data_IF_305892470920
#
_entry.id   IF_305892470920
#
_cell.length_a   1.000
_cell.length_b   1.000
_cell.length_c   1.000
_cell.angle_alpha   90.00
_cell.angle_beta   90.00
_cell.angle_gamma   90.00
#
_symmetry.space_group_name_H-M   'P 1'
#
loop_
_entity.id
_entity.type
_entity.pdbx_description
1 polymer ?
#
# COMPACT_ATOMS: atom_id res chain seq x y z
N UNK A 1 -16.97 0.85 63.31
CA UNK A 1 -15.70 0.69 62.38
C UNK A 1 -16.26 0.06 61.22
N UNK A 2 -16.55 0.24 60.00
CA UNK A 2 -16.61 -0.51 58.81
C UNK A 2 -16.21 0.29 57.66
N UNK A 3 -14.68 -0.19 57.43
CA UNK A 3 -13.77 0.99 56.49
C UNK A 3 -14.40 -0.14 54.87
N UNK A 4 -14.98 0.89 54.08
CA UNK A 4 -15.48 0.51 53.02
C UNK A 4 -13.98 0.56 51.75
N UNK A 5 -13.69 -0.48 52.03
CA UNK A 5 -12.77 -0.72 50.33
C UNK A 5 -13.42 -0.04 48.98
N UNK A 6 -13.01 0.86 48.47
CA UNK A 6 -12.94 1.56 47.13
C UNK A 6 -11.77 0.26 46.07
N UNK A 7 -12.57 0.46 44.94
CA UNK A 7 -12.27 -0.42 44.09
C UNK A 7 -11.00 0.53 43.44
N UNK A 8 -10.12 -0.32 42.59
CA UNK A 8 -8.96 0.31 42.22
C UNK A 8 -9.18 0.72 40.82
N UNK A 9 -9.40 1.98 40.65
CA UNK A 9 -9.85 2.04 38.85
C UNK A 9 -8.03 1.22 38.14
N UNK A 10 -8.61 -0.13 37.62
CA UNK A 10 -8.10 -0.54 36.37
C UNK A 10 -7.83 0.65 35.71
N UNK A 11 -6.58 0.53 35.07
CA UNK A 11 -6.55 1.69 33.98
C UNK A 11 -6.35 0.87 32.77
N UNK A 12 -7.06 1.23 31.51
CA UNK A 12 -7.27 0.85 30.20
C UNK A 12 -5.96 1.23 29.60
N UNK A 13 -5.38 -0.14 29.11
CA UNK A 13 -4.16 0.55 28.44
C UNK A 13 -4.60 1.48 27.35
N UNK A 14 -3.29 2.11 27.09
CA UNK A 14 -3.64 3.15 26.14
C UNK A 14 -3.57 2.47 24.26
N UNK A 15 -5.34 2.20 23.84
CA UNK A 15 -5.20 1.70 22.93
C UNK A 15 -4.47 2.39 21.48
N UNK A 16 -3.46 3.25 21.47
CA UNK A 16 -2.70 3.64 20.77
C UNK A 16 -1.33 3.72 20.60
N UNK A 17 -1.10 3.15 22.01
CA UNK A 17 0.52 2.52 21.89
C UNK A 17 0.47 0.53 21.48
N UNK A 18 -0.64 0.30 21.85
CA UNK A 18 -0.51 -0.91 21.24
C UNK A 18 -0.48 -1.33 19.67
N UNK A 19 -1.02 -0.39 19.31
CA UNK A 19 -1.53 -0.45 17.60
C UNK A 19 0.18 0.12 17.05
N UNK A 20 0.56 0.93 17.82
CA UNK A 20 2.05 1.60 17.28
C UNK A 20 3.63 0.31 17.30
N UNK A 21 2.82 -0.37 17.86
CA UNK A 21 4.19 -1.78 18.33
C UNK A 21 3.32 -3.32 17.53
N UNK A 22 2.54 -2.83 16.91
CA UNK A 22 1.50 -4.30 15.87
C UNK A 22 1.77 -3.73 13.98
N UNK A 23 1.84 -5.56 14.10
CA UNK A 23 2.19 -5.70 12.58
C UNK A 23 0.38 -5.84 12.17
N UNK A 24 0.39 -4.82 11.05
CA UNK A 24 -1.04 -4.96 10.11
C UNK A 24 -0.79 -5.49 8.88
N UNK A 25 -1.53 -6.03 8.88
CA UNK A 25 -1.94 -7.38 7.60
C UNK A 25 -2.93 -6.40 6.95
N UNK A 26 -3.11 -6.29 5.42
CA UNK A 26 -3.70 -5.22 4.79
C UNK A 26 -4.34 -6.54 3.58
N UNK A 27 -5.81 -6.37 3.30
CA UNK A 27 -6.48 -7.42 2.64
C UNK A 27 -6.79 -6.49 1.27
N UNK A 28 -6.38 -6.56 -0.35
CA UNK A 28 -7.65 -5.36 -1.21
C UNK A 28 -8.66 -6.55 -1.40
N UNK A 29 -9.75 -5.43 -1.85
CA UNK A 29 -11.24 -6.28 -1.76
C UNK A 29 -11.31 -6.05 -3.41
N UNK A 30 -10.69 -5.00 -3.76
CA UNK A 30 -10.43 -4.78 -5.66
C UNK A 30 -9.64 -5.07 -6.08
N UNK A 31 -9.48 -5.49 -7.32
CA UNK A 31 -8.01 -5.59 -8.12
C UNK A 31 -7.72 -4.29 -8.54
N UNK A 32 -8.33 -2.95 -8.58
CA UNK A 32 -7.88 -1.74 -8.50
C UNK A 32 -6.84 -1.46 -7.03
N UNK A 33 -7.38 -1.53 -6.23
CA UNK A 33 -6.78 -1.15 -4.97
C UNK A 33 -5.50 -2.48 -4.86
N UNK A 34 -5.85 -3.42 -5.04
CA UNK A 34 -4.78 -4.48 -5.30
C UNK A 34 -3.27 -4.25 -6.53
N UNK A 35 -4.03 -3.70 -7.43
CA UNK A 35 -2.47 -2.67 -8.04
C UNK A 35 -2.19 -1.45 -7.30
N UNK A 36 -3.14 -0.34 -6.86
CA UNK A 36 -2.45 0.36 -6.02
C UNK A 36 -1.51 -0.09 -4.73
N UNK A 37 -1.67 -1.41 -3.89
CA UNK A 37 -0.54 -1.44 -3.41
C UNK A 37 0.70 -2.29 -3.20
N UNK A 38 0.53 -2.77 -5.25
CA UNK A 38 1.29 -3.27 -5.44
C UNK A 38 2.48 -2.30 -5.61
N UNK A 39 1.73 -0.65 -6.54
CA UNK A 39 2.49 0.46 -6.57
C UNK A 39 3.07 1.35 -5.65
N UNK A 40 2.35 1.54 -4.38
CA UNK A 40 3.31 2.00 -2.99
C UNK A 40 3.74 1.13 -2.66
N UNK A 41 3.90 -0.22 -2.45
CA UNK A 41 5.58 -1.28 -1.82
C UNK A 41 5.94 -0.83 -3.22
N UNK A 42 6.24 -0.88 -4.42
CA UNK A 42 7.63 -0.60 -5.75
C UNK A 42 7.88 0.69 -5.57
N UNK A 43 7.27 1.77 -5.56
CA UNK A 43 7.79 3.09 -5.65
C UNK A 43 8.00 3.48 -4.31
N UNK A 44 8.01 2.79 -2.92
CA UNK A 44 9.20 2.53 -1.41
C UNK A 44 10.18 1.94 -1.68
N UNK A 45 9.87 0.94 -1.88
CA UNK A 45 11.33 0.23 -2.39
C UNK A 45 12.50 0.87 -3.59
N UNK A 46 11.80 1.40 -4.56
CA UNK A 46 12.64 2.46 -5.49
C UNK A 46 13.45 3.29 -4.67
N UNK A 47 12.51 4.26 -3.95
CA UNK A 47 13.15 5.60 -3.29
C UNK A 47 14.09 4.98 -2.07
N UNK A 48 13.76 4.02 -1.50
CA UNK A 48 14.92 3.46 -0.37
C UNK A 48 16.01 3.08 -1.17
N UNK A 49 15.89 2.50 -2.18
CA UNK A 49 17.24 1.53 -3.18
C UNK A 49 18.30 2.81 -3.28
N UNK A 50 17.28 4.06 -3.84
CA UNK A 50 17.67 5.44 -4.68
C UNK A 50 19.14 5.97 -3.41
N UNK A 51 18.73 5.87 -2.43
CA UNK A 51 19.15 6.36 -1.31
C UNK A 51 20.73 5.92 -0.78
N UNK A 52 21.31 4.48 -1.77
CA UNK A 52 22.38 4.09 -1.66
C UNK A 52 23.13 4.61 -2.65
N UNK A 53 24.59 4.36 -2.31
CA UNK A 53 25.46 4.75 -3.63
C UNK A 53 26.30 3.46 -4.06
N UNK A 54 26.02 2.15 -3.52
CA UNK A 54 26.22 0.60 -4.46
C UNK A 54 25.78 0.52 -5.46
N UNK A 55 26.24 -0.08 -6.61
CA UNK A 55 25.78 -0.02 -7.61
C UNK A 55 24.41 -0.93 -7.86
N UNK A 56 24.50 -2.55 -6.46
CA UNK A 56 23.05 -2.99 -6.07
C UNK A 56 22.32 -1.82 -5.69
N UNK A 57 22.37 -0.84 -5.37
CA UNK A 57 21.07 0.33 -5.14
C UNK A 57 20.61 0.52 -6.13
N UNK A 58 21.78 1.26 -7.21
CA UNK A 58 21.07 1.39 -8.57
C UNK A 58 20.22 0.77 -9.30
N UNK A 59 20.93 -0.95 -9.26
CA UNK A 59 20.38 -2.29 -10.06
C UNK A 59 18.91 -2.08 -9.44
N UNK A 60 18.85 -2.16 -7.74
CA UNK A 60 17.12 -2.04 -6.95
C UNK A 60 16.17 -1.14 -6.99
N UNK A 61 16.81 0.05 -7.46
CA UNK A 61 15.84 0.96 -7.79
C UNK A 61 15.53 0.47 -9.29
N UNK A 62 16.41 0.44 -10.08
CA UNK A 62 15.73 -0.04 -11.64
C UNK A 62 14.97 -1.06 -12.03
N UNK A 63 15.31 -2.14 -11.41
CA UNK A 63 14.43 -3.43 -11.18
C UNK A 63 12.78 -2.92 -10.64
N UNK A 64 13.09 -2.38 -9.22
CA UNK A 64 11.94 -1.84 -9.28
C UNK A 64 10.70 -0.66 -9.98
N UNK A 65 11.67 0.05 -10.33
CA UNK A 65 11.11 1.05 -11.41
C UNK A 65 10.62 -0.03 -13.03
N UNK A 66 11.21 -1.13 -13.42
CA UNK A 66 10.92 -1.84 -14.24
C UNK A 66 9.65 -2.64 -14.04
N UNK A 67 9.00 -3.13 -13.03
CA UNK A 67 8.27 -3.55 -12.21
C UNK A 67 7.25 -2.88 -12.18
N UNK A 68 7.21 -1.25 -12.07
CA UNK A 68 6.01 -0.32 -11.68
C UNK A 68 5.64 -0.35 -13.11
N UNK A 69 6.79 0.25 -14.22
CA UNK A 69 5.92 0.11 -15.54
C UNK A 69 5.42 -0.93 -16.32
N UNK A 70 5.65 -2.51 -15.70
CA UNK A 70 5.10 -3.60 -15.65
C UNK A 70 3.50 -3.48 -15.50
N UNK A 71 3.23 -2.51 -14.43
CA UNK A 71 1.64 -2.63 -14.01
C UNK A 71 1.26 -1.55 -14.44
N UNK A 72 1.51 -0.89 -15.02
CA UNK A 72 1.24 0.44 -15.29
C UNK A 72 1.32 0.21 -17.32
N UNK A 73 1.71 -1.01 -17.96
CA UNK A 73 1.43 -1.06 -18.91
C UNK A 73 0.16 -2.17 -19.40
N UNK A 74 -0.17 -3.29 -18.35
CA UNK A 74 -1.20 -4.15 -18.23
C UNK A 74 -2.48 -3.30 -18.34
N UNK A 75 -2.32 -2.40 -17.55
CA UNK A 75 -3.89 -1.85 -16.86
C UNK A 75 -3.36 -0.03 -17.27
N UNK A 76 -4.60 0.40 -17.74
CA UNK A 76 -4.92 1.59 -18.16
C UNK A 76 -5.25 2.76 -17.00
N UNK A 77 -3.48 2.39 -15.84
CA UNK A 77 -3.79 3.01 -14.97
C UNK A 77 -3.57 4.51 -14.49
N UNK A 78 -3.72 5.36 -15.47
CA UNK A 78 -4.02 7.01 -15.49
C UNK A 78 -5.80 6.73 -15.21
N UNK A 79 -6.20 5.95 -16.25
CA UNK A 79 -7.69 6.41 -16.25
C UNK A 79 -7.79 5.47 -14.89
N UNK A 80 -7.81 4.22 -14.10
CA UNK A 80 -8.30 3.75 -13.33
C UNK A 80 -7.75 4.42 -11.56
N UNK A 81 -6.93 5.28 -11.98
CA UNK A 81 -6.39 6.34 -10.97
C UNK A 81 -7.66 7.42 -11.15
N UNK A 82 -7.61 8.10 -12.43
CA UNK A 82 -8.42 9.20 -12.22
C UNK A 82 -10.06 9.03 -11.75
N UNK A 83 -10.83 7.81 -11.92
CA UNK A 83 -11.98 7.39 -11.71
C UNK A 83 -11.79 7.55 -9.61
N UNK A 84 -10.50 6.66 -9.42
CA UNK A 84 -10.97 6.78 -7.77
C UNK A 84 -10.53 7.86 -7.36
N UNK A 85 -9.60 8.72 -8.25
CA UNK A 85 -9.70 10.16 -7.22
C UNK A 85 -11.28 11.16 -7.27
N UNK A 86 -11.65 10.61 -8.72
CA UNK A 86 -13.20 11.39 -8.43
C UNK A 86 -14.33 10.59 -7.93
N UNK A 87 -14.26 9.39 -7.76
CA UNK A 87 -14.96 9.10 -6.62
C UNK A 87 -14.65 8.99 -4.97
N UNK A 88 -13.30 9.58 -4.53
CA UNK A 88 -13.15 9.25 -2.90
C UNK A 88 -13.33 10.88 -3.22
N UNK A 89 -13.35 11.90 -4.32
CA UNK A 89 -13.52 13.67 -3.95
C UNK A 89 -15.12 13.69 -4.00
N UNK A 90 -16.07 13.01 -4.94
CA UNK A 90 -17.39 12.73 -4.62
C UNK A 90 -17.87 12.00 -2.98
N UNK A 91 -17.10 11.32 -2.51
CA UNK A 91 -17.66 11.00 -1.33
C UNK A 91 -17.07 11.76 0.16
N UNK A 92 -16.44 12.23 -0.25
CA UNK A 92 -15.75 13.88 0.58
C UNK A 92 -16.32 15.08 0.60
N UNK A 93 -16.88 15.00 -0.58
CA UNK A 93 -17.57 16.59 -0.91
C UNK A 93 -19.31 16.42 -0.26
N UNK A 94 -19.33 14.92 -0.19
CA UNK A 94 -20.36 14.78 0.79
C UNK A 94 -20.63 15.23 2.33
N UNK A 95 -19.54 15.53 2.75
CA UNK A 95 -18.98 15.43 3.42
C UNK A 95 -19.65 16.97 4.33
N UNK A 96 -19.00 17.85 3.51
CA UNK A 96 -19.22 19.59 3.57
C UNK A 96 -20.41 19.92 4.58
N UNK A 97 -21.38 18.97 4.68
CA UNK A 97 -22.52 19.68 4.93
C UNK A 97 -22.42 18.54 6.73
N UNK A 98 -21.82 17.97 6.95
CA UNK A 98 -21.45 16.96 8.23
C UNK A 98 -21.35 17.55 9.45
N UNK A 99 -21.76 17.79 10.41
CA UNK A 99 -21.19 18.39 11.91
C UNK A 99 -19.88 18.21 12.14
N UNK A 100 -19.46 18.69 12.87
CA UNK A 100 -18.11 18.44 13.31
C UNK A 100 -16.79 18.57 12.17
N UNK A 101 -17.10 18.77 10.80
CA UNK A 101 -15.85 18.90 10.11
C UNK A 101 -15.03 19.48 9.92
N UNK A 102 -13.82 19.88 10.09
CA UNK A 102 -13.17 20.77 9.59
C UNK A 102 -13.34 21.24 7.93
N UNK A 103 -13.74 22.62 7.99
CA UNK A 103 -13.74 22.70 6.43
C UNK A 103 -12.59 22.96 5.84
N UNK A 104 -11.96 23.54 6.14
CA UNK A 104 -10.24 24.31 5.82
C UNK A 104 -9.82 23.08 5.29
N UNK A 105 -9.08 21.96 6.16
CA UNK A 105 -8.87 21.14 6.08
C UNK A 105 -9.62 19.86 4.71
N UNK A 106 -10.85 19.64 5.21
CA UNK A 106 -11.47 19.25 3.73
C UNK A 106 -11.33 19.98 2.91
N UNK A 107 -11.27 21.11 2.35
CA UNK A 107 -11.30 22.07 0.72
C UNK A 107 -9.94 22.16 0.64
N UNK A 108 -8.72 21.90 1.52
CA UNK A 108 -7.28 21.52 0.74
C UNK A 108 -7.50 20.44 0.60
N UNK A 109 -8.15 19.22 1.19
CA UNK A 109 -8.06 18.07 0.60
C UNK A 109 -8.57 17.80 -0.72
N UNK A 110 -9.33 18.38 -1.07
CA UNK A 110 -10.54 18.04 -2.26
C UNK A 110 -9.73 18.99 -3.31
N UNK A 111 -9.03 20.39 -2.70
CA UNK A 111 -7.99 21.18 -4.01
C UNK A 111 -6.77 20.28 -4.71
N UNK A 112 -6.32 19.53 -3.29
CA UNK A 112 -5.15 18.75 -4.05
C UNK A 112 -5.42 17.26 -4.55
N UNK A 113 -6.70 16.98 -4.09
CA UNK A 113 -7.28 15.49 -5.03
C UNK A 113 -7.73 16.01 -6.66
N UNK A 114 -8.27 17.35 -6.73
CA UNK A 114 -8.42 17.47 -7.63
C UNK A 114 -7.08 18.38 -8.52
N UNK A 115 -6.46 18.84 -7.51
CA UNK A 115 -5.28 19.06 -8.40
C UNK A 115 -3.99 17.80 -8.81
N UNK A 116 -4.18 17.02 -8.30
CA UNK A 116 -3.61 15.49 -8.71
C UNK A 116 -4.75 14.91 -9.85
N UNK A 117 -6.19 15.28 -9.89
CA UNK A 117 -6.83 14.74 -11.13
C UNK A 117 -6.63 15.57 -12.45
N UNK A 118 -6.44 16.99 -12.41
CA UNK A 118 -6.22 17.92 -13.64
C UNK A 118 -5.09 17.25 -14.10
N UNK A 119 -3.60 17.33 -13.06
CA UNK A 119 -2.79 16.69 -13.60
C UNK A 119 -2.60 15.26 -14.82
N UNK A 120 -2.68 14.56 -13.86
CA UNK A 120 -3.08 13.51 -14.60
C UNK A 120 -3.95 13.49 -15.69
N UNK A 121 -5.24 14.18 -15.60
CA UNK A 121 -5.82 14.42 -17.65
C UNK A 121 -4.90 15.34 -18.70
N UNK A 122 -4.13 16.16 -18.01
CA UNK A 122 -3.22 16.97 -18.75
C UNK A 122 -1.71 16.12 -19.13
N UNK A 123 -1.74 15.38 -18.99
CA UNK A 123 -0.34 14.35 -19.10
C UNK A 123 -1.09 14.21 -20.73
N UNK A 124 -0.02 13.71 -21.61
CA UNK A 124 -0.27 13.39 -23.09
C UNK A 124 -0.04 11.83 -23.19
N UNK A 125 -0.90 11.24 -23.63
CA UNK A 125 -0.10 9.58 -23.87
C UNK A 125 -0.32 8.95 -22.44
N UNK A 126 0.11 7.77 -22.80
CA UNK A 126 0.29 6.78 -21.83
C UNK A 126 1.35 7.34 -20.95
N UNK A 127 1.23 6.51 -19.45
CA UNK A 127 1.86 6.85 -18.46
C UNK A 127 3.27 6.44 -18.53
N UNK A 128 4.09 6.88 -18.52
CA UNK A 128 6.30 6.94 -18.35
C UNK A 128 5.67 6.33 -20.08
N UNK A 129 5.26 6.90 -20.74
CA UNK A 129 6.01 6.81 -23.03
C UNK A 129 7.39 6.98 -22.81
N UNK A 130 7.53 8.07 -21.98
CA UNK A 130 9.78 8.61 -22.48
C UNK A 130 10.00 7.64 -22.27
N UNK A 131 9.70 6.83 -21.35
CA UNK A 131 10.21 5.71 -20.06
C UNK A 131 10.62 4.52 -21.27
N UNK A 132 9.66 4.28 -21.39
CA UNK A 132 9.46 3.24 -22.73
C UNK A 132 9.94 3.50 -23.60
N UNK A 133 10.36 4.90 -24.30
CA UNK A 133 11.06 5.00 -25.79
C UNK A 133 12.33 4.86 -25.36
N UNK A 134 12.69 4.94 -24.14
CA UNK A 134 14.69 5.20 -24.00
C UNK A 134 14.77 3.64 -23.77
N UNK A 135 15.90 3.90 -25.17
CA UNK A 135 17.01 2.93 -25.35
C UNK A 135 17.21 1.92 -24.41
N UNK A 136 17.93 2.25 -23.31
CA UNK A 136 18.18 1.73 -22.47
C UNK A 136 17.06 0.69 -21.57
N UNK A 137 15.83 1.48 -21.35
CA UNK A 137 14.89 0.80 -21.00
C UNK A 137 14.13 -0.36 -21.49
N UNK A 138 13.57 0.19 -23.25
CA UNK A 138 13.90 -1.30 -23.83
C UNK A 138 14.26 -2.41 -23.93
N UNK A 139 16.04 -2.29 -24.13
CA UNK A 139 16.95 -3.18 -23.59
C UNK A 139 16.85 -4.40 -22.57
N UNK A 140 16.68 -3.35 -21.58
CA UNK A 140 16.56 -3.83 -20.26
C UNK A 140 15.00 -4.63 -19.74
N UNK A 141 14.25 -4.01 -20.49
CA UNK A 141 12.77 -4.55 -20.38
C UNK A 141 12.76 -5.93 -21.21
N UNK A 142 13.52 -6.29 -22.64
CA UNK A 142 13.74 -7.51 -23.47
C UNK A 142 14.50 -8.52 -22.48
N UNK A 143 14.89 -8.24 -21.57
CA UNK A 143 16.39 -9.48 -21.09
C UNK A 143 15.53 -9.27 -19.37
N UNK A 144 14.63 -8.63 -18.56
CA UNK A 144 13.75 -8.89 -17.87
C UNK A 144 13.04 -10.37 -17.07
N UNK A 145 12.55 -10.41 -18.50
CA UNK A 145 11.92 -11.49 -18.26
C UNK A 145 12.58 -13.29 -18.49
N UNK A 146 13.61 -12.95 -18.84
CA UNK A 146 14.63 -14.01 -18.55
C UNK A 146 15.35 -14.16 -16.82
N UNK A 147 15.11 -15.07 -16.57
CA UNK A 147 15.47 -15.75 -14.81
C UNK A 147 17.18 -14.98 -15.46
N UNK A 148 17.86 -14.54 -14.19
CA UNK A 148 18.75 -13.04 -14.40
C UNK A 148 19.26 -12.60 -15.76
N UNK A 149 18.36 -12.81 -16.48
CA UNK A 149 18.96 -12.06 -17.61
C UNK A 149 19.10 -10.13 -18.03
N UNK A 150 19.58 -9.66 -16.33
CA UNK A 150 19.74 -8.40 -16.09
C UNK A 150 21.33 -8.43 -15.90
N UNK A 151 21.64 -9.71 -16.04
CA UNK A 151 23.48 -9.93 -16.09
C UNK A 151 24.42 -9.06 -16.85
N UNK A 152 25.70 -8.59 -16.28
CA UNK A 152 26.11 -7.26 -16.56
C UNK A 152 26.58 -8.32 -18.04
N UNK A 153 27.09 -9.15 -18.44
CA UNK A 153 27.53 -9.91 -20.13
C UNK A 153 26.55 -9.91 -21.00
N UNK A 154 25.37 -9.47 -20.67
CA UNK A 154 24.26 -9.73 -21.42
C UNK A 154 23.46 -8.77 -22.01
N UNK A 155 23.69 -7.03 -21.33
CA UNK A 155 23.37 -6.04 -21.13
C UNK A 155 24.40 -5.20 -21.25
N UNK A 156 25.63 -5.25 -22.22
CA UNK A 156 26.49 -4.64 -22.24
C UNK A 156 26.23 -2.69 -21.86
N UNK A 157 25.19 -1.76 -22.07
CA UNK A 157 24.92 -0.82 -22.40
C UNK A 157 24.53 -0.44 -20.86
N UNK A 158 23.66 -1.48 -19.82
CA UNK A 158 23.55 -1.39 -18.89
C UNK A 158 24.48 -1.68 -17.59
N UNK A 159 25.66 -2.51 -17.95
CA UNK A 159 26.65 -2.23 -16.91
C UNK A 159 27.38 -1.33 -17.36
N UNK A 160 27.52 -0.63 -18.50
CA UNK A 160 28.14 0.90 -18.58
C UNK A 160 27.66 1.97 -17.42
N UNK A 161 26.12 1.88 -17.96
CA UNK A 161 25.34 2.93 -16.66
C UNK A 161 25.45 2.87 -15.20
N UNK A 162 25.99 1.34 -15.08
CA UNK A 162 26.08 1.02 -13.84
C UNK A 162 27.43 0.91 -12.85
N UNK A 163 28.01 1.75 -13.94
CA UNK A 163 29.78 1.63 -13.50
C UNK A 163 30.51 3.13 -13.42
N UNK A 164 29.39 3.71 -13.91
CA UNK A 164 28.95 5.42 -13.62
C UNK A 164 29.17 5.77 -12.77
N UNK A 165 30.34 7.13 -12.30
CA UNK A 165 30.02 7.86 -11.00
C UNK A 165 28.55 7.58 -10.27
N UNK A 166 28.30 7.19 -8.58
CA UNK A 166 27.18 7.35 -7.98
C UNK A 166 26.08 8.08 -8.41
N UNK A 167 26.70 9.51 -7.85
CA UNK A 167 25.53 10.53 -8.40
C UNK A 167 25.41 10.40 -9.90
N UNK A 168 25.84 10.66 -11.04
CA UNK A 168 25.13 10.45 -12.35
C UNK A 168 24.33 9.12 -12.09
N UNK A 169 24.13 7.76 -11.72
CA UNK A 169 23.46 6.87 -11.74
C UNK A 169 22.21 7.46 -10.93
N UNK A 170 22.48 7.93 -9.39
CA UNK A 170 20.85 8.34 -8.51
C UNK A 170 20.21 9.89 -9.41
N UNK A 171 20.55 10.45 -9.95
CA UNK A 171 20.52 11.95 -11.07
C UNK A 171 19.51 11.05 -11.84
N UNK A 172 20.05 10.17 -12.80
CA UNK A 172 19.13 9.64 -13.86
C UNK A 172 17.98 8.84 -13.64
N UNK A 173 17.63 7.78 -12.02
CA UNK A 173 17.13 7.66 -11.67
C UNK A 173 16.46 8.02 -11.18
N UNK A 174 16.32 9.39 -9.98
CA UNK A 174 15.64 10.60 -9.71
C UNK A 174 14.79 10.43 -10.42
N UNK A 175 15.01 11.14 -12.13
CA UNK A 175 14.19 11.93 -13.15
C UNK A 175 14.01 10.44 -13.47
N UNK A 176 13.58 9.45 -13.93
CA UNK A 176 12.74 8.75 -14.46
C UNK A 176 11.59 8.20 -13.38
N UNK A 177 12.14 8.37 -12.00
CA UNK A 177 10.85 8.10 -11.09
C UNK A 177 10.33 9.73 -10.99
N UNK A 178 10.39 10.88 -10.98
CA UNK A 178 9.83 11.67 -10.88
C UNK A 178 8.56 11.85 -11.64
N UNK A 179 8.80 11.34 -13.43
CA UNK A 179 7.89 11.34 -14.15
C UNK A 179 6.87 10.85 -14.00
N UNK A 180 6.86 9.78 -12.63
CA UNK A 180 5.76 8.91 -12.23
C UNK A 180 5.25 9.77 -11.11
N UNK A 181 6.04 10.75 -10.18
CA UNK A 181 5.24 11.51 -9.29
C UNK A 181 3.48 12.21 -9.22
N UNK A 182 3.40 11.86 -9.97
CA UNK A 182 1.78 12.60 -10.21
C UNK A 182 0.35 11.45 -9.65
N UNK A 183 1.36 10.39 -10.33
CA UNK A 183 0.47 8.98 -10.17
C UNK A 183 0.63 8.47 -8.84
N UNK A 184 2.68 8.53 -8.18
CA UNK A 184 2.28 7.80 -7.01
C UNK A 184 2.00 8.47 -6.13
N UNK A 185 2.22 10.33 -5.99
CA UNK A 185 1.57 11.10 -5.20
C UNK A 185 -0.32 10.58 -4.78
N UNK A 186 -0.83 10.29 -5.73
CA UNK A 186 -2.16 9.99 -5.92
C UNK A 186 -2.01 8.67 -5.48
N UNK A 187 -1.88 7.79 -5.72
CA UNK A 187 -1.79 6.38 -4.79
C UNK A 187 -1.82 6.63 -3.18
N UNK A 188 -0.32 7.32 -3.22
CA UNK A 188 -0.17 7.19 -1.84
C UNK A 188 -1.13 7.86 -1.12
N UNK A 189 -1.67 9.21 -1.69
CA UNK A 189 -2.79 10.13 -0.61
C UNK A 189 -3.85 8.96 -0.90
N UNK A 190 -4.57 8.35 -1.45
CA UNK A 190 -6.16 7.96 -1.72
C UNK A 190 -5.88 6.58 -1.05
N UNK A 191 -4.38 5.79 -1.25
CA UNK A 191 -4.75 4.95 0.31
C UNK A 191 -4.47 5.20 1.59
N UNK A 192 -4.06 6.31 1.91
CA UNK A 192 -3.49 6.96 3.42
C UNK A 192 -4.97 7.18 3.38
N UNK A 193 -5.95 7.35 2.83
CA UNK A 193 -7.12 8.21 2.83
C UNK A 193 -8.35 7.16 3.29
N UNK A 194 -8.17 5.78 2.44
CA UNK A 194 -8.95 4.81 2.57
C UNK A 194 -8.28 3.67 3.94
N UNK A 195 -7.21 3.68 4.08
CA UNK A 195 -6.87 3.29 5.89
C UNK A 195 -7.64 4.03 6.80
N UNK A 196 -7.02 5.72 6.90
CA UNK A 196 -8.18 6.03 7.70
C UNK A 196 -9.44 6.63 7.78
N UNK A 197 -10.09 5.97 7.02
CA UNK A 197 -11.48 6.11 6.89
C UNK A 197 -12.56 5.62 7.99
N UNK A 198 -12.07 4.29 8.66
CA UNK A 198 -12.26 3.71 9.28
C UNK A 198 -11.61 3.04 10.88
N UNK A 199 -12.13 3.42 12.07
CA UNK A 199 -11.23 3.22 13.13
C UNK A 199 -11.07 1.85 13.11
N UNK A 200 -10.23 0.88 14.07
CA UNK A 200 -9.98 0.06 14.43
C UNK A 200 -10.67 -0.40 15.46
N UNK A 201 -11.50 -1.66 15.09
CA UNK A 201 -12.43 -2.20 16.34
C UNK A 201 -11.39 -3.94 16.81
N UNK A 202 -11.41 -3.68 18.35
CA UNK A 202 -10.82 -5.08 19.44
C UNK A 202 -12.27 -6.55 18.68
N UNK A 203 -11.53 -7.55 18.42
CA UNK A 203 -12.49 -8.82 18.43
C UNK A 203 -11.29 -9.55 18.56
N UNK A 204 -11.87 -11.25 19.14
CA UNK A 204 -11.89 -12.05 19.31
C UNK A 204 -11.67 -13.39 18.53
N UNK A 205 -10.83 -14.03 17.97
CA UNK A 205 -10.98 -15.45 16.86
C UNK A 205 -10.99 -16.36 17.51
N UNK A 206 -12.12 -16.78 17.22
CA UNK A 206 -12.42 -17.77 18.38
C UNK A 206 -11.40 -18.86 18.12
N UNK A 207 -11.09 -19.81 18.53
CA UNK A 207 -10.02 -20.83 18.28
C UNK A 207 -9.15 -20.11 16.88
N UNK A 208 -8.65 -19.24 16.46
CA UNK A 208 -7.81 -18.80 15.69
C UNK A 208 -8.96 -18.90 14.30
N UNK A 209 -10.33 -18.35 14.30
CA UNK A 209 -11.25 -18.31 13.58
C UNK A 209 -11.72 -16.90 13.78
N UNK A 210 -12.45 -15.72 12.97
CA UNK A 210 -13.10 -14.80 12.59
C UNK A 210 -13.32 -14.84 11.37
N UNK A 211 -14.84 -14.35 11.63
CA UNK A 211 -16.10 -14.20 10.40
C UNK A 211 -16.90 -13.41 10.28
N UNK A 212 -16.68 -12.26 9.54
CA UNK A 212 -17.51 -11.16 9.73
C UNK A 212 -18.04 -10.46 8.25
N UNK A 213 -19.62 -10.62 8.49
CA UNK A 213 -20.25 -9.98 7.12
C UNK A 213 -20.52 -8.71 7.51
N UNK A 214 -19.67 -8.50 5.74
CA UNK A 214 -20.09 -6.90 5.21
C UNK A 214 -21.22 -6.58 5.03
N UNK A 215 -21.60 -5.42 5.33
CA UNK A 215 -22.83 -4.22 4.96
C UNK A 215 -22.95 -4.23 3.15
N UNK A 216 -23.89 -5.17 2.31
CA UNK A 216 -23.71 -4.79 0.99
C UNK A 216 -23.61 -3.33 0.40
N UNK A 217 -24.18 -2.35 1.52
CA UNK A 217 -24.68 -1.05 1.17
C UNK A 217 -23.33 -0.30 0.91
N UNK A 218 -22.39 -0.90 1.64
CA UNK A 218 -20.67 -0.48 1.90
C UNK A 218 -20.40 -0.33 0.77
N UNK A 219 -19.34 0.32 0.23
CA UNK A 219 -18.13 -0.48 -0.63
C UNK A 219 -16.86 -0.48 -0.04
N UNK A 220 -16.65 -1.54 0.78
CA UNK A 220 -15.30 -1.91 1.39
C UNK A 220 -14.09 -1.68 0.17
N UNK A 221 -13.12 -1.64 0.30
CA UNK A 221 -12.09 -1.82 -0.27
C UNK A 221 -10.75 -2.21 0.16
N UNK A 222 -10.44 -2.51 1.62
CA UNK A 222 -9.59 -2.59 2.55
C UNK A 222 -10.20 -3.40 3.54
N UNK A 223 -9.64 -4.70 4.05
CA UNK A 223 -9.55 -4.98 5.29
C UNK A 223 -7.78 -5.08 6.09
N UNK A 224 -8.13 -4.20 6.86
CA UNK A 224 -6.91 -4.24 8.21
C UNK A 224 -7.05 -4.95 8.95
N UNK A 225 -5.80 -6.16 9.61
CA UNK A 225 -5.61 -6.85 10.83
C UNK A 225 -4.27 -6.19 11.39
N UNK A 226 -4.87 -6.18 12.84
CA UNK A 226 -3.43 -5.54 13.52
C UNK A 226 -3.38 -6.86 14.82
N UNK A 227 -1.98 -7.08 14.63
CA UNK A 227 -1.64 -8.18 15.96
C UNK A 227 -0.21 -7.68 16.55
N UNK A 228 -0.26 -7.94 17.74
CA UNK A 228 1.05 -7.68 18.62
C UNK A 228 2.08 -8.27 17.60
N UNK A 229 3.52 -7.53 17.94
CA UNK A 229 4.75 -8.23 16.81
C UNK A 229 5.42 -9.24 17.51
N UNK A 230 5.11 -9.21 19.01
CA UNK A 230 5.52 -10.87 18.78
C UNK A 230 4.38 -11.90 19.48
N UNK A 231 3.40 -11.99 18.14
CA UNK A 231 2.09 -12.90 18.57
C UNK A 231 2.82 -14.24 17.41
N UNK A 232 2.49 -15.67 17.82
CA UNK A 232 3.35 -16.36 17.37
C UNK A 232 2.48 -16.87 15.83
N UNK A 233 1.60 -16.07 15.55
CA UNK A 233 0.81 -16.11 14.55
C UNK A 233 0.66 -15.22 13.54
N UNK A 234 0.31 -15.58 12.37
CA UNK A 234 0.38 -14.43 11.14
C UNK A 234 -1.53 -14.80 10.76
N UNK A 235 -1.82 -13.84 9.78
CA UNK A 235 -3.24 -14.19 9.50
C UNK A 235 -3.37 -13.97 8.65
N UNK A 236 -4.16 -15.04 7.42
CA UNK A 236 -4.65 -15.44 6.63
C UNK A 236 -6.19 -14.90 6.04
N UNK A 237 -6.15 -13.89 5.39
CA UNK A 237 -7.36 -13.22 5.19
C UNK A 237 -8.04 -14.12 3.61
N UNK A 238 -8.97 -14.36 4.00
CA UNK A 238 -10.02 -14.65 2.66
C UNK A 238 -11.52 -13.38 2.43
N UNK A 239 -11.33 -12.86 1.67
CA UNK A 239 -12.66 -11.92 1.45
C UNK A 239 -13.27 -11.99 0.47
N UNK A 240 -14.94 -12.49 0.67
CA UNK A 240 -15.77 -11.90 -0.71
C UNK A 240 -16.65 -10.96 -0.38
N UNK A 241 -17.41 -10.47 -1.52
CA UNK A 241 -18.44 -9.31 -1.26
C UNK A 241 -19.68 -8.75 -0.68
N UNK A 242 -19.84 -10.34 0.51
CA UNK A 242 -20.69 -10.12 1.62
C UNK A 242 -20.06 -10.19 3.12
N UNK A 243 -18.74 -11.02 3.33
CA UNK A 243 -18.04 -11.59 4.12
C UNK A 243 -16.63 -11.55 4.17
N UNK A 244 -15.67 -11.38 4.83
CA UNK A 244 -14.58 -11.71 4.94
C UNK A 244 -14.77 -13.03 5.95
N UNK A 245 -13.25 -13.47 6.28
CA UNK A 245 -12.58 -14.44 7.07
C UNK A 245 -10.94 -14.39 7.33
N UNK A 246 -10.99 -14.00 8.71
CA UNK A 246 -9.79 -14.26 9.14
C UNK A 246 -9.05 -15.57 10.15
N UNK A 247 -8.31 -16.12 9.41
CA UNK A 247 -7.51 -17.25 9.72
C UNK A 247 -6.27 -17.20 10.26
N UNK A 248 -5.86 -17.25 11.63
CA UNK A 248 -4.85 -17.16 12.44
C UNK A 248 -4.45 -18.30 12.63
N UNK A 249 -3.19 -18.48 11.80
CA UNK A 249 -2.12 -19.35 11.26
C UNK A 249 -0.40 -19.54 12.68
N UNK A 250 -0.75 -20.32 12.61
CA UNK A 250 0.93 -20.90 13.63
C UNK A 250 1.66 -20.34 12.78
N UNK A 251 3.15 -19.60 12.71
CA UNK A 251 4.23 -19.76 11.97
C UNK A 251 5.09 -20.80 12.34
N UNK A 252 5.49 -21.68 11.42
CA UNK A 252 6.35 -22.68 11.23
C UNK A 252 7.10 -22.71 10.16
N UNK A 253 8.75 -22.63 10.72
CA UNK A 253 9.34 -22.43 9.27
C UNK A 253 9.93 -24.01 9.12
N UNK A 254 9.31 -25.56 9.68
CA UNK A 254 9.42 -26.94 9.44
C UNK A 254 8.35 -27.52 8.58
N UNK A 255 7.09 -27.06 9.23
CA UNK A 255 6.16 -28.22 8.99
C UNK A 255 4.85 -26.77 8.40
N UNK A 256 4.16 -27.18 7.38
CA UNK A 256 2.66 -26.59 7.16
C UNK A 256 2.28 -25.67 7.69
N UNK A 257 2.10 -24.32 7.89
CA UNK A 257 1.55 -23.43 9.02
C UNK A 257 -0.57 -24.07 9.30
N UNK A 258 -0.61 -24.20 10.57
CA UNK A 258 -1.61 -25.14 10.90
C UNK A 258 -2.41 -24.20 11.63
N UNK A 259 -4.04 -23.56 11.74
CA UNK A 259 -4.35 -22.55 12.46
C UNK A 259 -4.26 -23.11 14.00
N UNK A 260 -4.67 -22.10 14.91
CA UNK A 260 -4.18 -22.07 16.02
C UNK A 260 -5.20 -22.46 16.90
N UNK A 261 -5.80 -23.48 17.50
CA UNK A 261 -6.52 -23.77 18.61
C UNK A 261 -6.87 -22.42 19.70
N UNK A 262 -5.90 -21.86 20.28
CA UNK A 262 -6.67 -20.56 20.88
C UNK A 262 -7.11 -19.73 20.46
N UNK A 263 -8.01 -18.89 21.05
CA UNK A 263 -8.39 -17.75 21.09
C UNK A 263 -7.43 -16.54 20.70
N UNK A 264 -8.22 -15.80 19.90
CA UNK A 264 -6.57 -14.76 19.80
C UNK A 264 -7.41 -13.04 19.67
N UNK A 265 -7.03 -12.56 20.42
CA UNK A 265 -7.11 -11.06 20.28
C UNK A 265 -6.47 -10.46 19.05
N UNK A 266 -7.38 -9.64 18.62
CA UNK A 266 -6.90 -8.56 17.64
C UNK A 266 -7.66 -7.60 17.25
N UNK A 267 -6.99 -6.51 16.75
CA UNK A 267 -8.14 -5.46 15.66
C UNK A 267 -8.32 -5.38 14.50
N UNK A 268 -9.43 -4.83 14.44
CA UNK A 268 -9.89 -5.14 12.69
C UNK A 268 -10.54 -4.12 12.31
N UNK A 269 -10.23 -3.10 10.78
CA UNK A 269 -10.93 -2.08 10.22
C UNK A 269 -11.06 -2.47 9.11
N UNK A 270 -12.05 -1.83 8.68
CA UNK A 270 -13.46 -2.48 7.35
C UNK A 270 -13.50 -1.12 6.73
N UNK A 271 -12.32 -0.59 5.50
CA UNK A 271 -11.93 0.50 5.10
C UNK A 271 -13.00 0.81 3.83
N UNK A 272 -14.25 1.72 3.79
CA UNK A 272 -15.05 1.78 2.52
C UNK A 272 -15.25 3.10 2.34
N UNK A 273 -14.28 3.82 2.34
CA UNK A 273 -13.83 5.15 1.41
C UNK A 273 -13.62 4.87 0.37
#
# INVERSE_FOLDING_TARGET
MAATQIPTHETTPNHVSELNTAIVYEHPLTERLRFFLRLEFLFRLARHSLRGEAVWDSHNSLAALLEILNIVSRVDMKTEVIKELERITTTLGALTQAPGVKHDTLDQLLTTLGGFKGQLHGMDGPLAQELRENELFKLVIQRSGIPGGLCDFDLPAYRHWLKQPAGVRIDKLRNWLASLDTLRLSVELMLKLIRESTDATPQVAIRGNYQQNLDTNATYQLIRIWLPVDAPYFVEISAGRHRFTARFMQASSAERPAQTDSDVDFYVSCCAL
#
